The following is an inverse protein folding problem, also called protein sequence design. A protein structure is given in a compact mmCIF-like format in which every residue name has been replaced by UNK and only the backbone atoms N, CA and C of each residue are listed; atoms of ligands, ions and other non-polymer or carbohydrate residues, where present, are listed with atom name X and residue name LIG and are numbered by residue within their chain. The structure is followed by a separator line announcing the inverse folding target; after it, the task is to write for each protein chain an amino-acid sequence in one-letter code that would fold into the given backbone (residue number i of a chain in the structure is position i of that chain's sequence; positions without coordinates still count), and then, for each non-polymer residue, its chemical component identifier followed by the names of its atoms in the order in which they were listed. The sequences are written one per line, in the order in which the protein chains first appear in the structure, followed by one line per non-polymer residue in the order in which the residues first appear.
data_IF_302159951398
#
_entry.id   IF_302159951398
#
_cell.length_a   1.000
_cell.length_b   1.000
_cell.length_c   1.000
_cell.angle_alpha   90.00
_cell.angle_beta   90.00
_cell.angle_gamma   90.00
#
_symmetry.space_group_name_H-M   'P 1'
#
loop_
_entity.id
_entity.type
_entity.pdbx_description
1 polymer ?
#
# COMPACT_ATOMS: atom_id res chain seq x y z
N UNK A 1 10.09 -11.47 20.78
CA UNK A 1 9.28 -10.02 20.55
C UNK A 1 9.70 -9.27 21.15
N UNK A 2 10.13 -7.84 20.13
CA UNK A 2 11.12 -6.87 20.43
C UNK A 2 11.04 -6.11 21.59
N UNK A 3 11.45 -5.83 21.98
CA UNK A 3 11.43 -4.34 23.22
C UNK A 3 10.80 -3.38 22.68
N UNK A 4 10.01 -2.52 24.29
CA UNK A 4 9.16 -1.68 23.72
C UNK A 4 10.20 -0.51 23.38
N UNK A 5 11.23 -0.11 23.64
CA UNK A 5 12.23 0.82 23.06
C UNK A 5 12.57 0.70 22.14
N UNK A 6 12.67 -0.54 21.57
CA UNK A 6 12.84 -0.61 19.93
C UNK A 6 11.60 -0.80 18.77
N UNK A 7 10.50 -0.50 19.51
CA UNK A 7 9.17 -0.06 18.48
C UNK A 7 8.85 1.78 18.29
N UNK A 8 10.31 1.87 19.00
CA UNK A 8 9.96 3.93 19.01
C UNK A 8 11.23 4.27 18.39
N UNK A 9 12.20 4.17 17.96
CA UNK A 9 13.09 4.55 17.34
C UNK A 9 12.87 5.56 16.47
N UNK A 10 13.38 6.76 16.70
CA UNK A 10 13.66 7.87 15.94
C UNK A 10 13.48 7.27 14.43
N UNK A 11 13.04 8.57 13.61
CA UNK A 11 12.66 8.63 11.80
C UNK A 11 13.95 8.72 11.19
N UNK A 12 14.59 7.59 11.14
CA UNK A 12 16.06 7.82 10.09
C UNK A 12 15.49 8.92 8.77
N UNK A 13 16.24 10.06 9.18
CA UNK A 13 16.24 11.07 7.97
C UNK A 13 17.34 10.83 7.19
N UNK A 14 18.44 10.58 7.53
CA UNK A 14 19.60 10.55 6.71
C UNK A 14 20.68 9.46 7.42
N UNK A 15 21.39 9.12 6.19
CA UNK A 15 22.26 8.06 6.81
C UNK A 15 23.52 8.84 7.87
N UNK A 16 23.56 10.14 8.14
CA UNK A 16 24.21 10.85 8.19
C UNK A 16 24.02 10.99 9.94
N UNK A 17 24.33 10.55 11.15
CA UNK A 17 23.63 11.12 11.82
C UNK A 17 23.65 12.11 12.67
N UNK A 18 24.65 12.94 12.14
CA UNK A 18 24.85 14.16 12.34
C UNK A 18 24.01 15.15 12.14
N UNK A 19 22.53 14.99 10.81
CA UNK A 19 22.35 15.62 10.20
C UNK A 19 21.25 16.51 11.14
N UNK A 20 20.20 17.47 10.87
CA UNK A 20 19.27 17.88 11.46
C UNK A 20 17.99 17.23 11.38
N UNK A 21 17.32 17.10 12.33
CA UNK A 21 16.51 16.02 12.41
C UNK A 21 16.56 14.90 13.27
N UNK A 22 17.40 14.46 13.25
CA UNK A 22 18.37 13.01 14.07
C UNK A 22 17.94 13.19 15.68
N UNK A 23 17.59 11.87 16.15
CA UNK A 23 17.54 11.87 17.19
C UNK A 23 17.94 10.57 17.81
N UNK A 24 18.55 10.49 19.08
CA UNK A 24 19.00 9.11 19.88
C UNK A 24 17.82 8.24 20.30
N UNK A 25 18.74 6.98 19.82
CA UNK A 25 18.09 5.76 20.33
C UNK A 25 16.74 5.70 22.01
N UNK A 26 15.70 5.05 22.20
CA UNK A 26 15.52 5.80 23.28
C UNK A 26 16.32 4.79 24.24
N UNK A 27 16.45 5.38 25.53
CA UNK A 27 16.67 4.43 26.22
C UNK A 27 16.46 2.80 26.58
N UNK A 28 17.04 2.36 26.69
CA UNK A 28 17.10 0.74 26.51
C UNK A 28 16.51 0.05 25.11
N UNK A 29 16.69 0.88 24.47
CA UNK A 29 16.87 0.07 23.23
C UNK A 29 17.90 -0.61 22.61
N UNK A 30 17.96 -1.82 22.39
CA UNK A 30 19.01 -2.57 21.68
C UNK A 30 19.14 -1.81 19.87
N UNK A 31 20.76 -2.54 19.58
CA UNK A 31 21.09 -2.23 18.40
C UNK A 31 20.42 -2.82 17.47
N UNK A 32 19.04 -2.33 16.97
CA UNK A 32 18.19 -2.14 15.67
C UNK A 32 18.60 -1.80 14.49
N UNK A 33 18.89 -2.38 13.56
CA UNK A 33 19.31 -1.76 12.09
C UNK A 33 17.80 -1.53 11.50
N UNK A 34 17.69 -0.10 11.12
CA UNK A 34 16.11 0.22 10.35
C UNK A 34 16.75 -0.47 8.59
N UNK A 35 16.78 -1.02 8.06
CA UNK A 35 16.40 -2.28 6.89
C UNK A 35 16.03 -1.30 5.73
N UNK A 36 14.96 -0.44 6.14
CA UNK A 36 14.45 0.11 4.60
C UNK A 36 15.07 1.47 4.50
N UNK A 37 16.53 1.67 4.71
CA UNK A 37 17.44 3.06 4.10
C UNK A 37 16.53 4.13 4.92
N UNK A 38 16.84 5.72 4.81
CA UNK A 38 16.98 6.78 5.10
C UNK A 38 15.50 7.34 4.57
N UNK A 39 14.86 8.54 5.14
CA UNK A 39 14.14 9.14 4.07
C UNK A 39 14.90 9.64 2.82
N UNK A 40 16.20 10.29 3.14
CA UNK A 40 16.67 10.81 1.86
C UNK A 40 17.07 9.54 0.93
N UNK A 41 17.33 8.40 1.25
CA UNK A 41 17.32 7.25 0.04
C UNK A 41 16.09 7.04 -0.51
N UNK A 42 14.75 7.16 0.03
CA UNK A 42 13.37 7.11 -0.24
C UNK A 42 13.17 7.96 -1.09
N UNK A 43 12.94 9.22 -0.64
CA UNK A 43 12.10 10.25 -1.26
C UNK A 43 12.40 10.61 -2.49
N UNK A 44 12.98 10.33 -3.31
CA UNK A 44 13.30 10.03 -4.88
C UNK A 44 13.26 9.15 -5.48
N UNK A 45 12.92 7.82 -4.82
CA UNK A 45 12.55 6.24 -5.11
C UNK A 45 11.10 6.47 -5.51
N UNK A 46 10.13 6.38 -6.32
CA UNK A 46 8.69 6.41 -6.43
C UNK A 46 8.17 4.68 -6.00
N UNK A 47 9.06 4.04 -6.38
CA UNK A 47 8.75 2.55 -5.35
C UNK A 47 9.33 2.56 -3.93
N UNK A 48 9.57 3.06 -3.60
CA UNK A 48 10.31 3.13 -1.39
C UNK A 48 8.82 3.21 -1.10
N UNK A 49 8.74 2.26 0.17
CA UNK A 49 7.85 2.32 1.31
C UNK A 49 7.65 3.64 1.59
N UNK A 50 8.40 4.64 1.62
CA UNK A 50 7.99 6.17 1.86
C UNK A 50 7.00 6.48 1.01
N UNK A 51 7.53 6.61 -0.53
CA UNK A 51 6.33 6.70 -1.67
C UNK A 51 5.14 5.93 -1.74
N UNK A 52 5.11 4.60 -1.42
CA UNK A 52 3.99 3.77 -1.24
C UNK A 52 3.11 4.70 -0.39
N UNK A 53 3.49 4.51 1.12
CA UNK A 53 2.43 4.97 2.69
C UNK A 53 2.50 6.72 2.05
N UNK A 54 2.88 7.27 1.18
CA UNK A 54 2.54 8.77 1.08
C UNK A 54 1.53 9.14 0.02
N UNK A 55 1.34 7.75 -1.11
CA UNK A 55 0.62 7.78 -1.82
C UNK A 55 -0.76 6.76 -1.52
N UNK A 56 -0.71 5.94 -0.82
CA UNK A 56 -1.98 5.35 -0.13
C UNK A 56 -2.79 6.45 0.80
N UNK A 57 -2.05 6.92 1.71
CA UNK A 57 -2.64 8.46 2.23
C UNK A 57 -2.85 9.43 1.61
N UNK A 58 -2.49 9.51 0.10
CA UNK A 58 -3.49 10.38 -1.09
C UNK A 58 -4.28 9.79 -1.19
N UNK A 59 -4.58 8.68 -1.57
CA UNK A 59 -5.72 8.00 -2.61
C UNK A 59 -6.61 7.77 -1.29
N UNK A 60 -6.62 7.69 -0.46
CA UNK A 60 -7.75 7.35 1.04
C UNK A 60 -8.10 8.61 1.58
N UNK A 61 -7.20 9.47 1.04
CA UNK A 61 -8.28 10.96 1.26
C UNK A 61 -9.06 11.60 0.13
N UNK A 62 -8.49 11.01 -1.33
CA UNK A 62 -9.40 11.30 -2.56
C UNK A 62 -10.58 10.14 -2.85
N UNK A 63 -10.19 9.38 -1.74
CA UNK A 63 -11.77 8.68 -1.89
C UNK A 63 -12.71 7.80 -1.01
N UNK A 64 -13.53 8.86 -0.64
CA UNK A 64 -14.79 8.75 0.60
C UNK A 64 -14.99 7.23 0.65
N UNK A 65 -15.55 6.96 -0.21
CA UNK A 65 -15.58 4.86 -0.32
C UNK A 65 -14.89 4.49 0.71
N UNK A 66 -13.05 4.70 0.35
CA UNK A 66 -12.12 4.21 1.28
C UNK A 66 -12.05 4.21 2.83
N UNK A 67 -11.93 5.76 2.83
CA UNK A 67 -12.11 6.07 4.37
C UNK A 67 -13.26 5.76 5.32
N UNK A 68 -14.39 5.72 4.42
CA UNK A 68 -15.81 5.86 5.33
C UNK A 68 -17.06 4.53 5.01
N UNK A 69 -16.73 3.97 4.01
CA UNK A 69 -17.46 2.94 3.38
C UNK A 69 -17.65 1.72 4.27
N UNK A 70 -18.95 1.01 3.90
CA UNK A 70 -19.23 0.26 4.61
C UNK A 70 -18.30 -1.03 3.62
N UNK A 71 -17.32 -1.92 3.79
CA UNK A 71 -16.54 -2.43 3.38
C UNK A 71 -17.09 -3.89 3.50
N UNK A 72 -17.09 -5.13 2.22
CA UNK A 72 -17.42 -6.28 1.58
C UNK A 72 -16.52 -6.91 1.37
N UNK A 73 -15.73 -8.24 1.61
CA UNK A 73 -15.14 -8.95 1.35
C UNK A 73 -15.30 -9.85 0.00
N UNK A 74 -14.45 -9.72 -1.13
CA UNK A 74 -15.14 -10.95 -2.30
C UNK A 74 -14.79 -11.96 -2.19
N UNK A 75 -14.76 -13.02 -1.37
CA UNK A 75 -14.20 -14.17 -0.94
C UNK A 75 -14.61 -14.93 -2.24
N UNK A 76 -15.46 -14.72 -3.12
CA UNK A 76 -15.02 -15.99 -4.33
C UNK A 76 -14.07 -15.55 -5.29
N UNK A 77 -13.63 -13.85 -4.93
CA UNK A 77 -11.98 -13.76 -5.74
C UNK A 77 -11.16 -13.11 -4.82
N UNK A 78 -11.19 -13.80 -3.94
CA UNK A 78 -10.05 -13.50 -2.94
C UNK A 78 -9.62 -15.10 -2.27
N UNK A 79 -7.96 -15.50 -2.75
CA UNK A 79 -7.35 -16.36 -2.86
C UNK A 79 -6.17 -16.48 -1.61
N UNK A 80 -5.29 -17.01 -1.96
CA UNK A 80 -3.39 -16.94 -1.34
C UNK A 80 -2.94 -15.51 -1.88
N UNK A 81 -2.84 -15.59 -3.13
CA UNK A 81 -2.46 -14.27 -4.00
C UNK A 81 -2.98 -12.78 -3.69
N UNK A 82 -4.41 -13.01 -3.82
CA UNK A 82 -5.17 -11.73 -3.80
C UNK A 82 -6.59 -11.55 -3.08
N UNK A 83 -6.42 -10.96 -2.68
CA UNK A 83 -7.60 -10.20 -1.51
C UNK A 83 -8.43 -9.03 -2.22
N UNK A 84 -9.56 -9.08 -2.29
CA UNK A 84 -10.90 -8.05 -3.03
C UNK A 84 -11.62 -7.80 -2.14
N UNK A 85 -11.96 -6.18 -1.66
CA UNK A 85 -12.88 -5.75 -1.44
C UNK A 85 -13.87 -4.67 -2.23
N UNK A 86 -15.21 -4.95 -2.01
CA UNK A 86 -15.91 -3.54 -2.22
C UNK A 86 -15.95 -2.44 -1.26
N UNK A 87 -15.75 -1.35 -1.35
CA UNK A 87 -16.32 0.15 -0.46
C UNK A 87 -17.58 0.45 -0.92
N UNK A 88 -18.47 0.78 -0.16
CA UNK A 88 -19.60 1.88 -0.71
C UNK A 88 -19.88 2.72 0.46
N UNK A 89 -19.72 4.10 -0.10
CA UNK A 89 -20.61 5.20 0.45
C UNK A 89 -21.65 6.32 -0.61
N UNK A 90 -22.32 6.51 0.37
CA UNK A 90 -23.27 7.31 -0.45
C UNK A 90 -23.54 6.59 -1.78
N UNK A 91 -23.64 5.65 -2.28
CA UNK A 91 -24.11 4.86 -3.19
C UNK A 91 -23.58 4.78 -4.20
N UNK A 92 -22.26 5.44 -3.69
CA UNK A 92 -20.92 5.12 -4.92
C UNK A 92 -20.28 4.34 -4.13
N UNK A 93 -19.59 3.17 -5.36
CA UNK A 93 -18.66 2.18 -4.94
C UNK A 93 -17.21 2.21 -5.35
N UNK A 94 -16.75 1.66 -5.04
CA UNK A 94 -15.04 1.36 -5.41
C UNK A 94 -14.74 -0.11 -4.86
N UNK A 95 -14.31 -1.04 -5.90
CA UNK A 95 -13.58 -1.94 -5.32
C UNK A 95 -11.78 -1.93 -5.36
N UNK A 96 -11.61 -2.72 -4.32
CA UNK A 96 -10.23 -2.27 -3.97
C UNK A 96 -9.31 -3.68 -4.25
N UNK A 97 -8.13 -4.51 -5.56
CA UNK A 97 -7.59 -5.37 -5.71
C UNK A 97 -6.55 -5.15 -4.89
N UNK A 98 -5.86 -6.42 -4.09
CA UNK A 98 -4.79 -6.25 -3.49
C UNK A 98 -4.16 -7.83 -4.15
N UNK A 99 -2.86 -7.65 -4.80
CA UNK A 99 -1.92 -8.94 -4.83
C UNK A 99 -0.84 -8.47 -3.82
N UNK A 100 -1.10 -9.50 -2.53
CA UNK A 100 0.47 -9.66 -1.81
C UNK A 100 0.72 -10.70 -1.77
N UNK A 101 1.28 -11.46 -3.01
CA UNK A 101 2.42 -12.54 -3.47
C UNK A 101 3.35 -11.93 -3.61
N UNK A 102 4.37 -12.54 -4.37
CA UNK A 102 5.92 -12.52 -5.26
C UNK A 102 5.27 -13.08 -6.32
N UNK A 103 3.80 -13.04 -7.06
CA UNK A 103 3.87 -13.80 -7.93
C UNK A 103 2.71 -12.43 -8.98
N UNK A 104 2.61 -12.38 -10.11
CA UNK A 104 1.37 -11.81 -10.80
C UNK A 104 0.67 -13.00 -10.64
N UNK A 105 -0.88 -11.91 -10.32
CA UNK A 105 -2.09 -12.52 -10.34
C UNK A 105 -3.45 -12.22 -11.61
N UNK A 106 -4.10 -12.84 -11.61
CA UNK A 106 -5.13 -11.63 -12.27
C UNK A 106 -6.92 -12.60 -11.98
N UNK A 107 -7.93 -11.48 -11.82
CA UNK A 107 -9.18 -11.40 -11.05
C UNK A 107 -9.93 -11.15 -12.08
N UNK A 108 -11.16 -11.77 -12.51
CA UNK A 108 -12.10 -11.28 -13.07
C UNK A 108 -13.09 -10.84 -12.59
N UNK A 109 -13.42 -9.38 -12.19
CA UNK A 109 -13.86 -8.65 -11.38
C UNK A 109 -15.47 -7.86 -12.11
N UNK A 110 -15.70 -8.54 -13.75
CA UNK A 110 -16.59 -8.23 -14.68
C UNK A 110 -17.91 -8.00 -13.83
N UNK A 111 -18.26 -8.80 -12.78
CA UNK A 111 -19.45 -8.93 -11.97
C UNK A 111 -19.23 -7.71 -11.23
N UNK A 112 -18.48 -7.38 -10.50
CA UNK A 112 -18.98 -6.04 -9.55
C UNK A 112 -19.22 -4.69 -9.81
N UNK A 113 -19.47 -4.53 -11.32
CA UNK A 113 -20.24 -3.09 -11.99
C UNK A 113 -19.26 -1.77 -11.87
N UNK A 114 -17.92 -2.02 -11.80
CA UNK A 114 -16.93 -1.35 -11.92
C UNK A 114 -16.27 -1.03 -13.40
N UNK A 115 -15.96 0.13 -13.79
CA UNK A 115 -15.29 0.36 -15.87
C UNK A 115 -13.87 0.97 -15.86
N UNK A 116 -13.58 1.56 -14.57
CA UNK A 116 -12.47 2.60 -14.72
C UNK A 116 -11.10 1.93 -13.34
N UNK A 117 -10.04 1.77 -13.46
CA UNK A 117 -9.22 2.00 -13.23
C UNK A 117 -9.01 3.49 -12.55
N UNK A 118 -9.00 3.78 -11.33
CA UNK A 118 -8.97 5.24 -11.30
C UNK A 118 -7.87 5.73 -9.94
N UNK A 119 -6.77 4.17 -9.40
CA UNK A 119 -5.93 4.70 -8.92
C UNK A 119 -5.16 3.22 -8.90
N UNK A 120 -3.48 3.75 -8.30
CA UNK A 120 -3.17 2.03 -8.54
C UNK A 120 -1.55 2.31 -7.37
N UNK A 121 -1.36 1.07 -6.42
CA UNK A 121 -0.20 1.53 -6.16
C UNK A 121 1.51 0.05 -6.77
N UNK A 122 2.28 0.12 -6.84
CA UNK A 122 2.71 -0.57 -7.24
C UNK A 122 4.14 -0.57 -6.40
N UNK A 123 5.03 -1.85 -6.17
CA UNK A 123 6.60 -1.75 -5.98
C UNK A 123 7.33 -2.19 -6.47
N UNK A 124 7.28 -1.61 -8.29
CA UNK A 124 8.04 -1.81 -9.35
C UNK A 124 7.39 -0.90 -10.53
N UNK A 125 8.68 -1.49 -11.34
CA UNK A 125 7.83 -0.92 -12.85
C UNK A 125 7.12 -1.43 -13.51
N UNK A 126 6.50 -2.59 -12.91
CA UNK A 126 5.09 -3.48 -13.51
C UNK A 126 3.96 -2.80 -13.05
N UNK A 127 2.94 -2.17 -13.39
CA UNK A 127 1.78 -1.58 -13.09
C UNK A 127 0.71 -2.37 -13.18
N UNK A 128 -0.20 -2.48 -12.26
CA UNK A 128 -1.32 -2.98 -12.23
C UNK A 128 -2.12 -2.27 -13.54
N UNK A 129 -2.91 -3.44 -14.69
CA UNK A 129 -3.43 -2.91 -15.48
C UNK A 129 -5.39 -3.47 -15.35
N UNK A 130 -6.58 -3.01 -15.99
CA UNK A 130 -7.39 -3.12 -16.02
C UNK A 130 -7.78 -2.69 -17.31
N UNK A 131 -8.58 -4.51 -18.07
CA UNK A 131 -9.33 -4.25 -19.32
C UNK A 131 -10.23 -5.21 -19.52
N UNK A 132 -11.48 -4.83 -20.06
CA UNK A 132 -12.50 -5.78 -20.17
C UNK A 132 -12.92 -6.88 -19.04
N UNK A 133 -12.85 -6.15 -17.73
CA UNK A 133 -13.48 -6.90 -16.79
C UNK A 133 -12.28 -7.30 -15.77
N UNK A 134 -10.88 -7.64 -16.46
CA UNK A 134 -9.68 -8.52 -15.79
C UNK A 134 -9.08 -7.33 -15.59
N UNK A 135 -8.67 -7.79 -14.14
CA UNK A 135 -7.27 -7.07 -13.61
C UNK A 135 -6.41 -8.07 -13.63
N UNK A 136 -5.14 -7.36 -14.04
CA UNK A 136 -4.02 -7.99 -14.40
C UNK A 136 -2.94 -7.36 -13.10
N UNK A 137 -2.65 -8.02 -12.00
CA UNK A 137 -1.91 -7.99 -11.08
C UNK A 137 -0.03 -8.26 -11.09
N UNK A 138 0.57 -7.81 -10.89
CA UNK A 138 1.74 -7.63 -10.68
C UNK A 138 1.90 -8.04 -9.01
N UNK A 139 3.07 -8.46 -8.99
CA UNK A 139 3.58 -8.27 -7.51
C UNK A 139 3.20 -7.30 -6.71
N UNK A 140 3.01 -7.55 -5.33
CA UNK A 140 2.66 -6.55 -4.01
C UNK A 140 2.05 -5.07 -4.99
N UNK A 141 0.97 -5.16 -5.81
CA UNK A 141 0.48 -4.00 -5.96
C UNK A 141 -1.27 -4.28 -5.56
N UNK A 142 -1.81 -2.83 -6.07
CA UNK A 142 -3.01 -2.62 -5.34
C UNK A 142 -3.83 -1.82 -6.56
N UNK A 143 -5.02 -2.23 -6.71
CA UNK A 143 -5.75 -1.50 -8.27
C UNK A 143 -7.05 -1.11 -7.57
N UNK A 144 -7.08 0.05 -7.88
CA UNK A 144 -8.68 0.76 -7.17
C UNK A 144 -9.72 1.10 -9.01
N UNK A 145 -10.63 0.53 -8.62
CA UNK A 145 -11.48 0.57 -9.87
C UNK A 145 -12.60 1.08 -8.79
N UNK A 146 -13.32 1.72 -10.43
CA UNK A 146 -14.80 2.53 -9.74
C UNK A 146 -15.52 2.58 -11.63
#
# INVERSE_FOLDING_TARGET
AANDPEKRLGMLWSDDSSAEGMCDDPEGAGNVEQENGSYDDQKDDPYSIYNFVKQTISIRNAFPEIARGTNTFESSLSDDKLCVFTREYNGQKVVMIFNTSQESAKADVSGLGVSNAVAMLQTSEDAPEYKDGIAEMPAYSVLILK
#
